data_IF_908045156721
#
_entry.id   IF_908045156721
#
_cell.length_a   1.000
_cell.length_b   1.000
_cell.length_c   1.000
_cell.angle_alpha   90.00
_cell.angle_beta   90.00
_cell.angle_gamma   90.00
#
_symmetry.space_group_name_H-M   'P 1'
#
loop_
_entity.id
_entity.type
_entity.pdbx_description
1 polymer ?
#
# COMPACT_ATOMS: atom_id res chain seq x y z
N UNK A 1 28.38 16.19 -27.62
CA UNK A 1 28.80 14.53 -27.76
C UNK A 1 30.53 14.33 -28.16
N UNK A 2 31.09 14.04 -27.20
CA UNK A 2 32.82 13.79 -27.30
C UNK A 2 32.42 12.54 -27.29
N UNK A 3 32.74 12.31 -28.68
CA UNK A 3 33.29 10.80 -29.59
C UNK A 3 34.41 9.68 -29.17
N UNK A 4 35.61 10.40 -28.59
CA UNK A 4 36.79 10.21 -28.65
C UNK A 4 37.46 9.14 -27.42
N UNK A 5 36.86 9.23 -26.13
CA UNK A 5 36.87 8.07 -25.11
C UNK A 5 35.58 7.74 -24.69
N UNK A 6 35.32 6.97 -24.83
CA UNK A 6 33.76 6.42 -24.13
C UNK A 6 34.07 5.59 -23.02
N UNK A 7 35.00 5.00 -22.42
CA UNK A 7 35.59 4.64 -21.68
C UNK A 7 35.70 4.88 -20.40
N UNK A 8 35.74 6.89 -20.29
CA UNK A 8 36.22 7.67 -19.07
C UNK A 8 35.21 8.38 -18.34
N UNK A 9 33.73 8.24 -18.82
CA UNK A 9 32.62 9.39 -18.69
C UNK A 9 31.77 8.20 -17.66
N UNK A 10 32.09 9.18 -16.14
CA UNK A 10 31.64 8.74 -15.30
C UNK A 10 30.32 9.54 -15.28
N UNK A 11 29.00 8.73 -14.67
CA UNK A 11 28.19 9.42 -14.14
C UNK A 11 27.68 9.42 -12.83
N UNK A 12 27.23 10.33 -12.26
CA UNK A 12 26.56 10.76 -10.59
C UNK A 12 24.98 10.89 -10.94
N UNK A 13 24.42 10.59 -10.60
CA UNK A 13 22.98 10.30 -9.55
C UNK A 13 23.09 10.81 -8.37
N UNK A 14 21.48 11.50 -8.35
CA UNK A 14 20.99 11.60 -7.06
C UNK A 14 19.21 11.65 -7.00
N UNK A 15 18.80 11.03 -5.93
CA UNK A 15 17.22 11.34 -6.08
C UNK A 15 16.84 12.18 -5.07
N UNK A 16 16.20 13.37 -5.57
CA UNK A 16 16.34 14.45 -4.29
C UNK A 16 14.87 13.84 -3.96
N UNK A 17 14.40 13.96 -2.62
CA UNK A 17 13.29 13.42 -1.64
C UNK A 17 13.94 12.21 -1.05
N UNK A 18 14.84 11.66 -1.12
CA UNK A 18 15.27 10.33 -0.92
C UNK A 18 16.52 10.26 -0.18
N UNK A 19 17.68 10.68 -0.87
CA UNK A 19 19.34 10.37 -0.92
C UNK A 19 20.07 12.46 -0.90
N UNK A 20 20.55 12.70 0.02
CA UNK A 20 20.89 13.97 0.37
C UNK A 20 22.30 14.15 -0.82
N UNK A 21 23.44 12.99 -1.04
CA UNK A 21 24.36 12.88 -1.66
C UNK A 21 24.08 12.52 -2.98
N UNK A 22 25.10 12.52 -3.61
CA UNK A 22 25.86 11.90 -5.27
C UNK A 22 26.22 10.63 -5.15
N UNK A 23 25.40 10.02 -6.04
CA UNK A 23 26.29 8.42 -6.02
C UNK A 23 26.71 8.72 -7.05
N UNK A 24 27.98 7.97 -7.41
CA UNK A 24 28.73 7.65 -8.66
C UNK A 24 28.97 6.24 -9.30
N UNK A 25 28.19 6.34 -10.77
CA UNK A 25 29.01 4.79 -11.22
C UNK A 25 29.75 4.88 -11.98
N UNK A 26 30.49 3.67 -11.91
CA UNK A 26 31.62 3.46 -12.60
C UNK A 26 31.71 2.87 -13.89
N UNK A 27 30.79 1.34 -13.45
CA UNK A 27 30.58 0.61 -14.88
C UNK A 27 29.30 0.30 -15.51
N UNK A 28 28.58 0.74 -15.21
CA UNK A 28 27.09 0.71 -15.77
C UNK A 28 26.12 1.92 -15.26
N UNK A 29 25.44 2.70 -17.04
CA UNK A 29 24.53 3.75 -16.02
C UNK A 29 23.26 2.75 -15.98
N UNK A 30 22.87 2.13 -15.10
CA UNK A 30 22.18 1.47 -14.21
C UNK A 30 21.87 1.40 -13.33
N UNK A 31 20.32 1.95 -12.24
CA UNK A 31 20.20 2.21 -11.03
C UNK A 31 19.12 1.94 -10.52
N UNK A 32 18.89 0.54 -9.83
CA UNK A 32 17.83 -0.11 -9.78
C UNK A 32 17.40 0.18 -8.34
N UNK A 33 16.31 0.62 -8.16
CA UNK A 33 15.71 1.31 -6.66
C UNK A 33 14.78 0.31 -6.19
N UNK A 34 14.21 -0.47 -5.12
CA UNK A 34 13.50 -1.33 -4.53
C UNK A 34 12.27 -0.31 -3.40
N UNK A 35 11.69 -0.96 -3.53
CA UNK A 35 10.69 -0.73 -2.64
C UNK A 35 10.47 1.31 -2.19
N UNK A 36 10.20 2.05 -3.76
CA UNK A 36 10.00 3.21 -3.08
C UNK A 36 8.71 3.96 -2.41
N UNK A 37 8.93 4.34 -1.37
CA UNK A 37 7.72 4.86 -0.57
C UNK A 37 6.81 6.39 -1.65
N UNK A 38 5.23 5.60 -1.56
CA UNK A 38 4.32 6.67 -2.19
C UNK A 38 5.09 8.21 -2.47
N UNK A 39 5.48 9.31 -3.16
CA UNK A 39 5.63 9.93 -3.04
C UNK A 39 6.01 11.09 -4.21
N UNK A 40 7.14 12.21 -4.24
CA UNK A 40 7.04 13.55 -4.98
C UNK A 40 8.72 12.93 -4.97
N UNK A 41 9.37 12.47 -5.95
CA UNK A 41 10.93 12.44 -6.19
C UNK A 41 11.67 13.29 -7.26
N UNK A 42 12.62 13.46 -6.88
CA UNK A 42 13.17 14.19 -8.50
C UNK A 42 14.21 13.41 -8.90
N UNK A 43 14.32 12.22 -10.05
CA UNK A 43 16.16 12.18 -10.44
C UNK A 43 16.78 12.87 -11.23
N UNK A 44 18.24 12.94 -10.96
CA UNK A 44 18.69 14.23 -11.01
C UNK A 44 20.33 13.20 -11.58
N UNK A 45 20.44 13.54 -13.03
CA UNK A 45 21.78 13.35 -13.60
C UNK A 45 22.72 13.73 -14.06
N UNK A 46 24.08 13.58 -13.81
CA UNK A 46 25.53 14.44 -13.98
C UNK A 46 26.34 13.49 -14.80
N UNK A 47 26.95 14.35 -15.59
CA UNK A 47 27.87 13.28 -16.63
C UNK A 47 29.38 13.93 -16.04
N UNK A 48 30.16 13.67 -16.31
CA UNK A 48 31.65 14.01 -16.36
C UNK A 48 32.00 14.09 -17.71
N UNK A 49 32.87 15.01 -18.27
CA UNK A 49 33.64 15.43 -19.50
C UNK A 49 34.83 14.23 -19.59
N UNK A 50 35.72 14.36 -20.52
CA UNK A 50 36.91 13.55 -20.24
C UNK A 50 38.00 14.02 -19.29
N UNK A 51 38.28 15.36 -19.10
CA UNK A 51 38.71 15.94 -18.14
C UNK A 51 37.95 15.39 -16.29
N UNK A 52 37.38 14.68 -16.33
CA UNK A 52 36.87 14.17 -14.64
C UNK A 52 36.16 16.04 -14.15
N UNK A 53 35.84 16.63 -15.43
CA UNK A 53 34.61 18.16 -14.96
C UNK A 53 33.43 17.71 -15.04
N UNK A 54 32.62 17.73 -13.90
CA UNK A 54 31.35 17.50 -13.86
C UNK A 54 30.54 18.42 -14.44
N UNK A 55 29.34 18.47 -15.49
CA UNK A 55 28.22 19.53 -16.00
C UNK A 55 27.62 19.98 -14.53
N UNK A 56 27.51 20.95 -14.67
CA UNK A 56 26.87 21.71 -13.91
C UNK A 56 24.93 22.18 -14.19
N UNK A 57 24.78 21.45 -15.38
CA UNK A 57 23.44 21.36 -15.65
C UNK A 57 22.75 19.58 -15.84
N UNK A 58 22.81 19.76 -14.32
CA UNK A 58 22.25 18.21 -14.33
C UNK A 58 20.82 18.24 -15.12
N UNK A 59 20.51 16.92 -15.53
CA UNK A 59 19.05 16.82 -16.07
C UNK A 59 18.50 16.25 -15.27
N UNK A 60 17.18 16.94 -14.78
CA UNK A 60 16.38 16.46 -13.28
C UNK A 60 14.97 16.15 -14.24
N UNK A 61 14.58 14.86 -13.74
CA UNK A 61 13.43 13.86 -14.17
C UNK A 61 12.73 14.39 -13.17
N UNK A 62 11.88 14.24 -13.20
CA UNK A 62 10.21 14.69 -11.85
C UNK A 62 9.71 13.10 -12.10
N UNK A 63 9.51 12.18 -11.03
CA UNK A 63 8.89 11.42 -10.95
C UNK A 63 8.04 10.81 -9.66
N UNK A 64 6.59 11.00 -10.03
CA UNK A 64 5.69 10.81 -8.93
C UNK A 64 5.38 9.30 -8.91
N UNK A 65 5.77 8.88 -7.69
CA UNK A 65 5.44 7.53 -6.95
C UNK A 65 3.90 7.61 -6.41
N UNK A 66 2.75 7.08 -7.94
CA UNK A 66 1.57 6.91 -6.49
C UNK A 66 1.37 5.76 -5.29
N UNK A 67 0.67 6.66 -4.95
CA UNK A 67 0.13 5.31 -3.07
C UNK A 67 -0.79 4.05 -3.94
N UNK A 68 -0.45 3.04 -3.24
CA UNK A 68 -1.14 1.74 -4.17
C UNK A 68 -2.35 2.83 -3.84
N UNK A 69 -3.50 1.67 -4.57
CA UNK A 69 -5.11 2.04 -4.54
C UNK A 69 -5.49 1.43 -3.29
N UNK A 70 -5.41 0.70 -2.89
CA UNK A 70 -6.06 0.57 -1.36
C UNK A 70 -6.03 0.86 -0.25
N UNK A 71 -4.72 2.04 -0.42
CA UNK A 71 -4.46 3.11 0.58
C UNK A 71 -5.21 4.32 1.05
N UNK A 72 -6.02 4.40 -0.82
CA UNK A 72 -6.65 5.42 -0.45
C UNK A 72 -7.63 6.10 0.81
N UNK A 73 -8.11 7.21 0.67
CA UNK A 73 -8.50 7.21 2.05
C UNK A 73 -10.48 6.89 2.04
N UNK A 74 -10.97 6.70 0.95
CA UNK A 74 -11.71 6.18 0.60
C UNK A 74 -11.96 4.49 0.58
N UNK A 75 -10.87 4.21 0.13
CA UNK A 75 -11.13 2.75 0.62
C UNK A 75 -10.96 2.18 2.12
N UNK A 76 -10.30 2.70 3.29
CA UNK A 76 -10.13 2.75 4.67
C UNK A 76 -11.52 3.27 5.08
N UNK A 77 -12.55 4.07 4.57
CA UNK A 77 -13.71 4.60 4.74
C UNK A 77 -14.84 3.18 4.51
N UNK A 78 -14.45 2.55 3.11
CA UNK A 78 -14.73 1.54 2.73
C UNK A 78 -14.55 0.32 3.76
N UNK A 79 -13.14 -0.09 3.79
CA UNK A 79 -13.41 -1.19 5.17
C UNK A 79 -14.28 -0.56 6.11
N UNK A 80 -14.20 0.29 6.64
CA UNK A 80 -14.59 0.81 8.28
C UNK A 80 -16.23 0.42 7.82
N UNK A 81 -16.88 1.02 6.72
CA UNK A 81 -17.92 0.70 6.77
C UNK A 81 -18.48 -1.10 6.35
N UNK A 82 -17.83 -1.38 5.48
CA UNK A 82 -17.70 -3.42 6.05
C UNK A 82 -18.18 -3.29 7.05
N UNK A 83 -16.72 -3.20 8.10
CA UNK A 83 -16.67 -3.81 9.06
C UNK A 83 -17.55 -3.94 10.11
N UNK A 84 -18.48 -2.28 10.08
CA UNK A 84 -19.84 -1.90 10.67
C UNK A 84 -20.76 -3.08 10.46
N UNK A 85 -21.02 -2.70 9.29
CA UNK A 85 -21.87 -3.93 8.46
C UNK A 85 -21.59 -5.23 8.89
N UNK A 86 -20.68 -5.92 8.80
CA UNK A 86 -20.62 -7.37 9.30
C UNK A 86 -20.70 -7.20 11.28
N UNK A 87 -20.78 -6.46 11.69
CA UNK A 87 -21.10 -6.28 13.07
C UNK A 87 -22.31 -6.19 13.46
N UNK A 88 -23.14 -5.57 12.67
CA UNK A 88 -24.76 -5.28 12.75
C UNK A 88 -25.33 -6.13 12.17
N UNK A 89 -24.65 -7.30 11.14
CA UNK A 89 -25.28 -8.53 10.36
C UNK A 89 -25.24 -9.16 11.32
N UNK A 90 -23.91 -9.41 12.13
CA UNK A 90 -23.60 -10.75 13.33
C UNK A 90 -24.37 -10.42 14.29
N UNK A 91 -24.96 -9.00 14.77
CA UNK A 91 -25.83 -8.98 16.21
C UNK A 91 -26.92 -9.25 15.15
N UNK A 92 -27.16 -8.95 14.43
CA UNK A 92 -29.06 -9.58 14.07
C UNK A 92 -29.12 -10.55 14.00
N UNK A 93 -28.29 -11.36 13.58
CA UNK A 93 -28.27 -12.68 13.22
C UNK A 93 -28.36 -13.80 14.39
N UNK A 94 -27.08 -13.29 15.55
CA UNK A 94 -27.43 -13.49 16.81
C UNK A 94 -28.84 -13.55 17.25
N UNK A 95 -29.16 -12.81 17.49
CA UNK A 95 -30.76 -12.12 18.10
C UNK A 95 -31.80 -13.15 17.51
N UNK A 96 -31.91 -13.69 16.05
CA UNK A 96 -32.52 -14.08 15.50
C UNK A 96 -32.68 -15.69 15.66
N UNK A 97 -31.15 -15.88 16.26
CA UNK A 97 -30.74 -17.51 16.63
C UNK A 97 -31.11 -17.33 17.79
N UNK A 98 -31.14 -16.71 19.31
CA UNK A 98 -31.72 -16.54 20.13
C UNK A 98 -33.58 -16.65 20.37
N UNK A 99 -34.10 -16.24 19.61
CA UNK A 99 -35.22 -16.11 19.36
C UNK A 99 -35.73 -17.29 19.09
N UNK A 100 -35.63 -17.84 18.29
CA UNK A 100 -36.06 -19.00 17.91
C UNK A 100 -35.68 -19.97 19.25
N UNK A 101 -34.26 -20.20 19.59
CA UNK A 101 -34.14 -21.21 20.61
C UNK A 101 -35.42 -21.30 22.12
N UNK A 102 -35.53 -19.63 22.53
CA UNK A 102 -36.79 -19.54 23.54
C UNK A 102 -38.06 -20.04 22.66
N UNK A 103 -38.41 -19.66 21.75
CA UNK A 103 -39.90 -19.91 21.33
C UNK A 103 -39.73 -21.93 21.43
N UNK A 104 -38.68 -22.39 21.04
CA UNK A 104 -38.56 -23.86 20.99
C UNK A 104 -38.79 -24.56 22.50
N UNK A 105 -38.03 -23.81 23.82
CA UNK A 105 -38.46 -24.06 24.70
C UNK A 105 -39.48 -23.98 25.48
N UNK A 106 -40.13 -23.01 25.07
CA UNK A 106 -41.50 -22.64 25.67
C UNK A 106 -42.10 -23.98 24.81
N UNK A 107 -42.12 -24.17 23.76
CA UNK A 107 -42.97 -25.33 23.23
C UNK A 107 -42.61 -26.27 23.46
N UNK A 108 -41.75 -26.65 23.84
CA UNK A 108 -41.17 -27.78 24.58
C UNK A 108 -41.82 -27.99 26.00
N UNK A 109 -41.64 -26.98 26.81
CA UNK A 109 -42.22 -26.80 27.71
C UNK A 109 -43.66 -27.13 28.30
N UNK A 110 -44.31 -26.22 27.22
CA UNK A 110 -45.55 -26.46 27.38
C UNK A 110 -46.26 -28.03 26.91
N UNK A 111 -45.50 -28.92 26.09
CA UNK A 111 -46.10 -29.98 25.68
C UNK A 111 -45.59 -30.80 26.61
N UNK A 112 -44.34 -30.59 27.79
CA UNK A 112 -44.21 -31.35 28.65
C UNK A 112 -45.13 -31.41 29.93
N UNK A 113 -45.98 -29.99 29.93
CA UNK A 113 -46.82 -30.15 31.26
C UNK A 113 -48.11 -30.39 30.46
N UNK A 114 -48.36 -30.49 28.89
CA UNK A 114 -49.89 -31.05 28.77
C UNK A 114 -49.58 -32.49 29.03
N UNK A 115 -48.48 -33.30 28.36
CA UNK A 115 -48.48 -34.56 28.57
C UNK A 115 -48.32 -35.51 30.24
N UNK A 116 -47.98 -34.42 30.93
CA UNK A 116 -48.01 -34.83 32.60
C UNK A 116 -49.61 -34.37 32.72
N UNK A 117 -50.17 -33.69 32.80
CA UNK A 117 -51.65 -33.53 33.12
C UNK A 117 -52.37 -34.72 32.26
N UNK A 118 -52.31 -35.12 31.74
CA UNK A 118 -53.14 -36.88 30.69
C UNK A 118 -52.59 -37.78 31.06
N UNK A 119 -51.92 -37.70 32.26
CA UNK A 119 -51.31 -39.33 32.84
C UNK A 119 -52.10 -39.13 33.90
#
# INVERSE_FOLDING_TARGET
MSYINTSKNKYRYRKEGFEKDWTETNDAPHVTYTNLPAGDYVFQVSASNSDGMWNENAIAFPIKVLPPWWASSYMIVGYVLLGIAGLVYAYYRMNKIHRRRMTLLENKFNLSKIAYIMT
#
